data_IF_157393044887
#
_entry.id   IF_157393044887
#
_cell.length_a   1.000
_cell.length_b   1.000
_cell.length_c   1.000
_cell.angle_alpha   90.00
_cell.angle_beta   90.00
_cell.angle_gamma   90.00
#
_symmetry.space_group_name_H-M   'P 1'
#
loop_
_entity.id
_entity.type
_entity.pdbx_description
1 polymer ?
#
# COMPACT_ATOMS: atom_id res chain seq x y z
N UNK A 1 -7.13 1.68 11.36
CA UNK A 1 -6.35 2.25 11.89
C UNK A 1 -5.07 1.80 10.41
N UNK A 2 -4.82 2.83 9.92
CA UNK A 2 -3.24 2.78 9.13
C UNK A 2 -2.03 3.02 9.73
N UNK A 3 -0.95 1.83 9.45
CA UNK A 3 0.33 2.14 9.50
C UNK A 3 0.98 1.66 8.70
N UNK A 4 2.36 2.30 8.47
CA UNK A 4 2.81 2.12 7.70
C UNK A 4 4.23 2.26 8.20
N UNK A 5 5.47 1.30 7.39
CA UNK A 5 6.59 1.01 7.98
C UNK A 5 7.39 1.50 6.56
N UNK A 6 8.47 2.14 6.83
CA UNK A 6 9.62 2.21 5.51
C UNK A 6 11.04 1.67 6.82
N UNK A 7 11.69 0.48 6.04
CA UNK A 7 12.34 0.21 5.95
C UNK A 7 13.74 -0.09 4.92
N UNK A 8 14.68 0.68 5.28
CA UNK A 8 15.78 0.81 4.83
C UNK A 8 16.91 0.03 4.82
N UNK A 9 16.96 -0.91 3.23
CA UNK A 9 17.67 -2.06 3.55
C UNK A 9 18.98 -2.23 2.66
N UNK A 10 20.09 -2.90 3.42
CA UNK A 10 21.25 -2.75 2.72
C UNK A 10 20.96 -4.05 1.45
N UNK A 11 20.91 -3.76 0.54
CA UNK A 11 20.81 -4.72 -0.52
C UNK A 11 22.50 -5.87 -0.72
N UNK A 12 22.20 -7.03 -1.13
CA UNK A 12 22.91 -7.73 -1.36
C UNK A 12 24.72 -7.24 -1.66
N UNK A 13 25.48 -7.67 -1.48
CA UNK A 13 26.68 -7.37 -1.65
C UNK A 13 26.88 -5.69 -1.96
N UNK A 14 25.81 -4.91 -1.33
CA UNK A 14 25.60 -3.43 -1.48
C UNK A 14 25.04 -2.80 -2.37
N UNK A 15 24.65 -3.40 -3.24
CA UNK A 15 24.08 -2.87 -4.72
C UNK A 15 22.67 -2.39 -4.18
N UNK A 16 22.22 -1.65 -4.78
CA UNK A 16 20.90 -0.87 -5.35
C UNK A 16 20.03 -1.82 -5.36
N UNK A 17 18.79 -2.27 -4.55
CA UNK A 17 17.53 -3.12 -4.89
C UNK A 17 16.72 -2.64 -6.07
N UNK A 18 16.11 -3.46 -7.13
CA UNK A 18 15.32 -2.98 -8.56
C UNK A 18 14.30 -3.40 -7.98
N UNK A 19 13.22 -3.12 -8.61
CA UNK A 19 11.67 -3.66 -8.16
C UNK A 19 11.31 -4.87 -8.70
N UNK A 20 11.96 -5.53 -9.35
CA UNK A 20 11.71 -7.22 -8.96
C UNK A 20 12.06 -7.52 -6.91
N UNK A 21 12.88 -6.87 -6.74
CA UNK A 21 12.74 -7.14 -4.65
C UNK A 21 11.62 -7.37 -4.23
N UNK A 22 10.76 -6.12 -4.59
CA UNK A 22 9.49 -6.14 -3.99
C UNK A 22 8.41 -7.16 -3.68
N UNK A 23 8.40 -7.86 -5.03
CA UNK A 23 7.64 -8.99 -5.56
C UNK A 23 8.27 -10.31 -3.90
N UNK A 24 9.76 -10.35 -3.93
CA UNK A 24 10.34 -11.38 -2.95
C UNK A 24 9.61 -11.02 -2.19
N UNK A 25 10.06 -9.43 -1.44
CA UNK A 25 10.20 -9.27 -0.36
C UNK A 25 8.27 -9.04 0.55
N UNK A 26 7.92 -9.31 -0.47
CA UNK A 26 6.16 -9.49 0.04
C UNK A 26 5.86 -10.73 0.63
N UNK A 27 6.52 -11.87 -0.79
CA UNK A 27 6.18 -13.00 -0.60
C UNK A 27 7.05 -13.57 1.12
N UNK A 28 8.20 -12.88 1.72
CA UNK A 28 8.83 -13.41 2.78
C UNK A 28 8.19 -12.60 3.79
N UNK A 29 7.53 -11.35 3.03
CA UNK A 29 6.28 -11.11 4.75
C UNK A 29 5.39 -12.00 5.00
N UNK A 30 4.36 -12.58 3.65
CA UNK A 30 3.71 -13.09 3.96
C UNK A 30 4.17 -14.59 4.52
N UNK A 31 5.10 -15.49 4.51
CA UNK A 31 5.28 -16.28 5.02
C UNK A 31 6.13 -16.11 6.64
N UNK A 32 5.87 -14.86 6.86
CA UNK A 32 5.82 -14.79 8.48
C UNK A 32 4.52 -14.44 9.27
N UNK A 33 3.32 -14.48 8.11
CA UNK A 33 2.15 -14.74 8.83
C UNK A 33 1.30 -16.11 9.07
N UNK A 34 0.60 -16.21 9.80
CA UNK A 34 -0.59 -17.39 9.40
C UNK A 34 -0.72 -17.65 8.03
N UNK A 35 -1.32 -19.01 8.00
CA UNK A 35 -1.36 -19.49 6.78
C UNK A 35 -2.74 -18.66 6.41
N UNK A 36 -3.53 -19.22 7.25
CA UNK A 36 -4.90 -18.12 6.68
C UNK A 36 -5.07 -16.87 6.72
N UNK A 37 -4.10 -16.12 7.56
CA UNK A 37 -3.99 -14.46 6.94
C UNK A 37 -3.35 -14.35 5.87
N UNK A 38 -2.66 -14.97 5.27
CA UNK A 38 -1.57 -15.07 4.09
C UNK A 38 -2.31 -15.90 2.70
N UNK A 39 -3.42 -16.53 2.86
CA UNK A 39 -4.39 -16.86 1.93
C UNK A 39 -5.62 -16.18 2.12
N UNK A 40 -5.69 -15.03 2.72
CA UNK A 40 -6.83 -13.81 3.29
C UNK A 40 -6.01 -12.65 2.39
N UNK A 41 -4.94 -12.26 2.76
CA UNK A 41 -4.23 -11.57 2.26
C UNK A 41 -3.59 -11.24 0.45
N UNK A 42 -3.48 -12.77 0.29
CA UNK A 42 -3.15 -13.15 -1.44
C UNK A 42 -4.53 -12.91 -2.51
N UNK A 43 -5.90 -12.94 -1.82
CA UNK A 43 -6.82 -12.95 -2.17
C UNK A 43 -6.99 -11.52 -3.20
N UNK A 44 -7.06 -11.05 -4.34
CA UNK A 44 -7.11 -9.97 -5.09
C UNK A 44 -8.26 -8.85 -4.27
N UNK A 45 -9.16 -9.45 -4.09
CA UNK A 45 -10.17 -8.26 -3.48
C UNK A 45 -9.97 -8.18 -1.76
N UNK A 46 -8.81 -8.30 -1.11
CA UNK A 46 -8.53 -8.01 0.14
C UNK A 46 -7.23 -6.80 0.32
N UNK A 47 -7.85 -5.81 0.40
CA UNK A 47 -6.73 -4.58 0.57
C UNK A 47 -6.02 -4.28 1.55
N UNK A 48 -6.19 -4.96 2.43
CA UNK A 48 -5.28 -4.97 3.64
C UNK A 48 -3.68 -4.80 3.96
N UNK A 49 -2.99 -5.17 2.66
CA UNK A 49 -1.38 -4.77 2.45
C UNK A 49 -1.18 -4.16 1.35
N UNK A 50 -0.59 -3.23 1.10
CA UNK A 50 0.12 -2.27 0.76
C UNK A 50 1.65 -2.55 0.17
N UNK A 51 2.36 -2.35 -0.38
CA UNK A 51 3.66 -2.48 -0.84
C UNK A 51 4.65 -1.81 -1.84
N UNK A 52 5.82 -1.05 -1.97
CA UNK A 52 6.63 -1.34 -2.86
C UNK A 52 8.47 -0.67 -2.63
N UNK A 53 8.56 -0.52 -3.60
CA UNK A 53 10.20 0.01 -3.34
C UNK A 53 10.57 1.57 -3.80
N UNK A 54 11.41 2.26 -2.61
CA UNK A 54 11.64 3.61 -3.27
C UNK A 54 12.83 4.05 -3.05
N UNK A 55 13.76 3.51 -3.98
CA UNK A 55 15.37 2.95 -3.97
C UNK A 55 15.32 1.59 -3.23
N UNK A 56 16.56 1.63 -2.29
CA UNK A 56 16.48 0.74 -1.06
C UNK A 56 15.47 1.22 -0.07
N UNK A 57 14.44 2.30 -0.09
CA UNK A 57 13.40 1.85 1.38
C UNK A 57 12.40 0.85 0.99
N UNK A 58 12.29 -0.19 1.69
CA UNK A 58 10.81 -0.63 1.56
C UNK A 58 9.76 -0.16 2.27
N UNK A 59 8.59 0.19 1.33
CA UNK A 59 7.47 0.92 2.13
C UNK A 59 6.30 -0.16 1.94
N UNK A 60 5.87 -0.47 3.42
CA UNK A 60 4.86 -1.15 3.62
C UNK A 60 3.60 -0.31 4.12
N UNK A 61 2.83 -0.18 4.17
CA UNK A 61 1.15 0.24 4.30
C UNK A 61 0.47 -0.80 4.86
N UNK A 62 0.46 -1.17 6.15
CA UNK A 62 -0.56 -1.73 6.78
C UNK A 62 -1.77 -1.82 6.98
N UNK A 63 -3.02 -2.06 6.22
CA UNK A 63 -4.09 -1.48 6.28
C UNK A 63 -5.43 -2.02 7.14
N UNK A 64 -6.11 -1.45 7.64
CA UNK A 64 -7.17 -2.31 8.83
C UNK A 64 -5.79 -2.69 10.31
N UNK A 65 -7.10 -3.08 11.50
CA UNK A 65 -6.33 -3.43 12.43
C UNK A 65 -5.19 -4.63 12.82
N UNK A 66 -6.02 -5.34 11.61
CA UNK A 66 -5.63 -7.23 11.78
C UNK A 66 -4.05 -7.20 10.74
N UNK A 67 -4.35 -6.31 10.00
CA UNK A 67 -2.86 -6.60 9.13
C UNK A 67 -2.02 -6.03 10.44
N UNK A 68 -2.20 -4.85 11.16
CA UNK A 68 -1.17 -4.24 12.13
C UNK A 68 -0.69 -4.88 12.94
N UNK A 69 -1.65 -5.95 13.48
CA UNK A 69 -0.93 -6.95 14.91
C UNK A 69 -0.53 -8.24 14.03
N UNK A 70 -0.92 -8.61 12.77
CA UNK A 70 -0.02 -9.35 12.49
C UNK A 70 1.34 -9.37 12.10
N UNK A 71 1.44 -7.88 11.10
CA UNK A 71 2.87 -8.05 10.59
C UNK A 71 3.73 -6.98 11.50
N UNK A 72 3.20 -6.28 12.02
CA UNK A 72 3.73 -4.86 13.29
C UNK A 72 5.03 -5.49 14.42
N UNK A 73 4.86 -6.40 15.23
CA UNK A 73 5.47 -7.14 15.55
C UNK A 73 6.67 -7.79 14.63
N UNK A 74 6.35 -8.69 13.85
CA UNK A 74 7.52 -8.98 12.67
C UNK A 74 8.23 -7.82 12.34
N UNK A 75 7.97 -7.07 11.76
CA UNK A 75 8.72 -5.77 11.03
C UNK A 75 8.92 -4.87 12.03
N UNK A 76 8.86 -4.68 13.51
CA UNK A 76 9.49 -4.47 14.29
C UNK A 76 10.80 -4.98 14.62
N UNK A 77 11.04 -6.31 15.09
CA UNK A 77 11.98 -7.26 15.26
C UNK A 77 13.31 -7.54 14.03
N UNK A 78 12.47 -6.88 13.16
CA UNK A 78 13.10 -7.27 11.83
C UNK A 78 14.42 -6.70 11.20
N UNK A 79 15.43 -7.08 11.60
CA UNK A 79 17.18 -6.88 11.76
C UNK A 79 17.47 -7.42 10.14
N UNK A 80 17.39 -8.56 10.04
CA UNK A 80 17.53 -9.12 8.75
C UNK A 80 16.53 -9.80 7.95
N UNK A 81 16.81 -9.67 6.59
CA UNK A 81 15.70 -10.54 5.77
C UNK A 81 16.16 -11.50 4.78
N UNK A 82 16.13 -12.72 4.78
CA UNK A 82 16.89 -14.15 4.12
C UNK A 82 15.83 -14.20 2.56
N UNK A 83 15.97 -14.24 1.82
CA UNK A 83 15.51 -14.74 0.76
C UNK A 83 16.09 -15.35 -0.15
N UNK A 84 15.94 -16.73 0.00
CA UNK A 84 16.67 -17.81 -0.88
C UNK A 84 18.27 -17.59 -0.84
N UNK A 85 18.91 -16.89 -1.86
CA UNK A 85 20.46 -17.08 -1.82
C UNK A 85 20.63 -15.83 -1.40
N UNK A 86 19.69 -14.59 -0.75
CA UNK A 86 20.42 -13.06 -0.40
C UNK A 86 19.69 -12.92 1.15
N UNK A 87 20.84 -11.81 1.63
CA UNK A 87 20.57 -11.50 3.27
C UNK A 87 20.47 -10.14 2.29
N UNK A 88 19.76 -9.82 2.80
CA UNK A 88 19.70 -8.56 3.49
C UNK A 88 19.34 -7.20 4.94
N UNK A 89 20.18 -6.32 4.97
CA UNK A 89 19.87 -5.63 6.47
C UNK A 89 19.21 -4.69 6.48
N UNK A 90 18.30 -4.86 7.62
CA UNK A 90 17.70 -3.60 7.98
C UNK A 90 18.52 -2.83 8.50
N UNK A 91 18.72 -1.41 8.31
CA UNK A 91 19.56 -0.28 8.32
C UNK A 91 18.89 0.60 9.13
N UNK A 92 17.83 1.13 8.79
CA UNK A 92 16.86 1.70 9.54
C UNK A 92 15.81 1.02 9.29
N UNK A 93 14.59 1.57 10.52
CA UNK A 93 12.97 1.34 10.58
C UNK A 93 12.79 2.51 11.00
N UNK A 94 11.34 2.99 10.12
CA UNK A 94 10.81 4.08 10.92
C UNK A 94 8.73 3.72 10.63
N UNK A 95 8.26 3.73 11.65
CA UNK A 95 6.85 3.50 11.69
C UNK A 95 6.18 4.85 11.83
N UNK A 96 4.96 4.72 11.14
CA UNK A 96 3.74 5.85 11.06
C UNK A 96 2.58 5.57 11.61
N UNK A 97 1.94 5.70 12.39
CA UNK A 97 0.55 5.20 13.14
C UNK A 97 -0.49 6.51 12.75
N UNK A 98 -1.69 5.62 12.21
CA UNK A 98 -2.92 6.64 12.15
C UNK A 98 -3.66 5.88 12.82
N UNK A 99 -4.20 6.11 13.53
CA UNK A 99 -5.10 4.75 14.50
C UNK A 99 -6.33 4.85 14.09
N UNK A 100 -7.39 6.22 14.07
CA UNK A 100 -8.69 6.56 13.39
C UNK A 100 -8.54 6.95 11.90
N UNK A 101 -9.60 6.66 11.31
CA UNK A 101 -9.73 6.97 9.99
C UNK A 101 -9.90 8.78 9.85
N UNK A 102 -10.15 9.10 10.76
CA UNK A 102 -11.19 10.55 10.99
C UNK A 102 -9.75 11.73 11.44
N UNK A 103 -8.46 11.13 11.82
CA UNK A 103 -7.42 11.83 11.69
C UNK A 103 -6.45 11.79 10.57
N UNK A 104 -7.11 11.06 9.42
CA UNK A 104 -6.70 10.89 8.24
C UNK A 104 -7.18 12.33 7.53
N UNK A 105 -8.69 11.69 7.71
CA UNK A 105 -9.73 13.02 7.13
C UNK A 105 -9.64 14.31 7.50
N UNK A 106 -9.60 14.27 8.67
CA UNK A 106 -9.49 16.13 9.07
C UNK A 106 -7.71 16.40 8.73
N UNK A 107 -7.13 15.23 8.70
CA UNK A 107 -5.82 16.04 8.02
C UNK A 107 -5.56 16.42 6.34
N UNK A 108 -6.78 15.89 5.86
CA UNK A 108 -6.68 16.36 4.29
C UNK A 108 -7.75 17.23 4.13
N UNK A 109 -8.40 18.03 5.61
CA UNK A 109 -9.59 19.00 5.19
C UNK A 109 -8.50 20.05 5.68
N UNK A 110 -7.51 19.85 6.51
CA UNK A 110 -6.41 21.23 7.05
C UNK A 110 -5.73 21.46 6.33
N UNK A 111 -5.54 20.92 5.20
CA UNK A 111 -4.42 21.03 4.10
C UNK A 111 -5.10 21.70 2.62
N UNK A 112 -6.23 22.12 3.06
CA UNK A 112 -7.06 22.87 1.64
C UNK A 112 -6.51 22.59 0.50
N UNK A 113 -6.20 21.43 -0.13
CA UNK A 113 -5.28 21.43 -1.23
C UNK A 113 -6.65 20.76 -2.00
N UNK A 114 -6.40 22.35 -2.73
CA UNK A 114 -7.27 22.69 -4.27
C UNK A 114 -6.61 21.61 -5.42
N UNK A 115 -5.27 21.09 -5.17
CA UNK A 115 -4.43 20.46 -6.90
C UNK A 115 -3.80 19.05 -6.23
N UNK A 116 -3.89 18.04 -6.68
CA UNK A 116 -3.26 16.90 -6.08
C UNK A 116 -2.26 16.39 -7.45
N UNK A 117 -1.05 16.28 -7.04
CA UNK A 117 -0.83 15.11 -8.33
C UNK A 117 -0.01 13.80 -8.62
N UNK A 118 -0.64 12.97 -8.88
CA UNK A 118 -0.60 11.53 -8.29
C UNK A 118 0.96 11.15 -9.53
N UNK A 119 1.91 10.64 -9.00
CA UNK A 119 3.17 9.86 -9.88
C UNK A 119 2.88 8.64 -9.90
N UNK A 120 2.86 8.30 -11.14
CA UNK A 120 3.29 6.15 -11.19
C UNK A 120 4.41 6.18 -11.90
N UNK A 121 5.16 5.54 -9.92
CA UNK A 121 6.57 5.37 -10.16
C UNK A 121 6.96 3.62 -10.83
N UNK A 122 5.99 3.43 -10.86
CA UNK A 122 5.99 2.26 -11.70
C UNK A 122 5.02 1.87 -13.00
N UNK A 123 5.38 1.12 -13.62
CA UNK A 123 4.15 0.35 -14.96
C UNK A 123 3.55 0.20 -14.02
N UNK A 124 2.13 0.78 -14.61
CA UNK A 124 0.36 0.39 -13.87
C UNK A 124 -0.25 -0.05 -15.01
N UNK A 125 -1.25 -0.77 -14.59
CA UNK A 125 -2.27 -1.54 -15.34
C UNK A 125 -3.81 -1.19 -14.37
N UNK A 126 -4.19 -1.23 -14.81
CA UNK A 126 -5.98 -1.19 -14.11
C UNK A 126 -6.39 -2.40 -14.97
N UNK A 127 -7.45 -2.75 -14.24
CA UNK A 127 -8.08 -4.13 -14.83
C UNK A 127 -9.32 -3.83 -14.45
N UNK A 128 -10.03 -4.06 -15.76
CA UNK A 128 -11.52 -3.44 -16.10
C UNK A 128 -12.42 -4.45 -16.96
N UNK A 129 -13.46 -5.39 -16.49
CA UNK A 129 -14.27 -6.35 -16.96
C UNK A 129 -13.16 -7.24 -17.49
N UNK A 130 -12.26 -7.71 -16.92
CA UNK A 130 -10.97 -9.23 -17.13
C UNK A 130 -10.36 -8.61 -18.14
N UNK A 131 -9.96 -6.75 -18.56
CA UNK A 131 -8.99 -6.55 -19.38
C UNK A 131 -8.15 -5.76 -18.74
N UNK A 132 -6.94 -5.52 -19.28
CA UNK A 132 -6.07 -4.53 -18.79
C UNK A 132 -6.01 -3.45 -19.29
N UNK A 133 -6.37 -2.23 -18.89
CA UNK A 133 -6.23 -0.87 -19.22
C UNK A 133 -5.09 -0.01 -18.93
N UNK A 134 -4.14 0.15 -20.07
CA UNK A 134 -2.90 0.86 -19.79
C UNK A 134 -2.68 2.43 -19.40
N UNK A 135 -3.21 2.76 -19.67
CA UNK A 135 -3.89 4.18 -19.66
C UNK A 135 -4.27 4.58 -18.62
N UNK A 136 -4.08 5.39 -17.34
CA UNK A 136 -4.37 5.97 -16.22
C UNK A 136 -5.63 6.94 -16.79
N UNK A 137 -6.69 5.91 -16.33
CA UNK A 137 -8.49 6.77 -17.12
C UNK A 137 -8.15 6.94 -15.07
N UNK A 138 -8.94 8.19 -15.17
CA UNK A 138 -9.47 9.09 -13.85
C UNK A 138 -10.02 8.48 -13.38
N UNK A 139 -11.19 7.95 -13.55
CA UNK A 139 -12.04 6.98 -13.45
C UNK A 139 -12.32 5.54 -12.64
N UNK A 140 -10.98 5.05 -13.71
CA UNK A 140 -10.85 3.72 -13.03
C UNK A 140 -9.85 4.02 -11.43
N UNK A 141 -8.95 5.09 -11.20
CA UNK A 141 -8.55 5.33 -9.97
C UNK A 141 -9.35 5.81 -8.84
N UNK A 142 -9.85 6.17 -9.05
CA UNK A 142 -11.05 6.89 -8.12
C UNK A 142 -12.09 5.97 -7.91
N UNK A 143 -12.69 5.07 -8.64
CA UNK A 143 -13.01 3.85 -8.31
C UNK A 143 -12.75 2.88 -7.45
N UNK A 144 -11.65 2.82 -7.94
CA UNK A 144 -10.39 1.74 -7.25
C UNK A 144 -10.38 1.96 -5.81
N UNK A 145 -10.17 3.40 -6.02
CA UNK A 145 -9.68 3.94 -4.37
C UNK A 145 -10.95 3.72 -3.53
N UNK A 146 -11.87 4.73 -3.90
CA UNK A 146 -13.65 4.53 -2.99
C UNK A 146 -13.85 3.07 -2.67
N UNK A 147 -13.51 1.94 -3.65
CA UNK A 147 -13.66 0.75 -3.21
C UNK A 147 -12.71 0.30 -2.02
N UNK A 148 -11.46 0.86 -2.75
CA UNK A 148 -11.00 0.18 -1.25
C UNK A 148 -10.90 0.87 -0.07
N UNK A 149 -11.31 2.00 0.26
CA UNK A 149 -11.71 3.12 1.00
C UNK A 149 -12.90 2.19 2.00
N UNK A 150 -13.93 2.05 1.18
CA UNK A 150 -15.35 1.84 2.01
C UNK A 150 -15.78 -0.03 2.12
N UNK A 151 -14.28 -0.68 1.92
CA UNK A 151 -13.75 -2.12 2.08
C UNK A 151 -13.69 -2.39 3.21
N UNK A 152 -12.02 -0.98 3.49
CA UNK A 152 -11.13 -1.26 4.79
C UNK A 152 -12.22 -0.65 5.86
N UNK A 153 -12.89 0.27 5.66
CA UNK A 153 -13.71 1.39 6.72
C UNK A 153 -14.98 1.43 6.04
N UNK A 154 -15.96 0.27 6.39
CA UNK A 154 -17.32 0.24 6.49
C UNK A 154 -18.55 0.99 7.19
N UNK A 155 -17.64 1.31 8.15
CA UNK A 155 -18.51 2.62 9.61
C UNK A 155 -17.92 4.05 8.53
N UNK A 156 -16.90 4.21 7.70
CA UNK A 156 -17.14 5.42 6.89
C UNK A 156 -17.16 5.41 5.16
N UNK A 157 -17.79 5.15 5.26
CA UNK A 157 -18.85 5.01 3.47
C UNK A 157 -18.75 6.29 3.09
N UNK A 158 -17.93 5.92 1.94
CA UNK A 158 -17.78 7.25 1.13
C UNK A 158 -18.80 6.98 -0.28
N UNK A 159 -20.11 7.98 0.09
CA UNK A 159 -21.17 7.52 -0.98
C UNK A 159 -20.50 7.61 -2.41
N UNK A 160 -20.92 7.14 -3.52
CA UNK A 160 -19.99 6.84 -4.46
C UNK A 160 -20.72 7.18 -6.08
N UNK A 161 -21.89 7.66 -6.00
CA UNK A 161 -22.78 8.58 -7.60
C UNK A 161 -22.12 10.17 -7.81
N UNK A 162 -22.64 10.73 -6.95
CA UNK A 162 -22.57 11.76 -7.17
C UNK A 162 -21.23 12.59 -7.13
N UNK A 163 -20.78 11.96 -6.40
CA UNK A 163 -19.66 12.47 -5.47
C UNK A 163 -18.47 11.94 -7.08
N UNK A 164 -18.66 10.49 -7.14
CA UNK A 164 -17.67 10.71 -8.64
C UNK A 164 -17.20 11.17 -9.99
N UNK A 165 -18.59 11.65 -9.87
CA UNK A 165 -19.33 12.52 -11.18
C UNK A 165 -18.63 13.79 -11.34
N UNK A 166 -18.44 14.36 -9.91
CA UNK A 166 -18.05 15.97 -9.74
C UNK A 166 -16.56 15.77 -9.52
N UNK A 167 -16.28 14.72 -8.85
CA UNK A 167 -15.08 14.44 -8.99
C UNK A 167 -13.93 13.83 -10.33
N UNK A 168 -14.75 13.36 -11.05
CA UNK A 168 -13.92 13.25 -12.86
C UNK A 168 -14.09 14.37 -13.45
N UNK A 169 -15.48 14.94 -13.28
CA UNK A 169 -15.74 16.97 -13.87
C UNK A 169 -14.43 17.32 -13.61
N UNK A 170 -13.98 17.66 -12.47
CA UNK A 170 -12.54 18.17 -11.76
C UNK A 170 -11.17 18.14 -12.03
N UNK A 171 -11.22 16.84 -12.49
CA UNK A 171 -9.38 16.33 -12.89
C UNK A 171 -9.01 16.59 -14.74
N UNK A 172 -8.49 17.27 -14.86
CA UNK A 172 -7.33 17.33 -15.88
C UNK A 172 -6.19 16.54 -15.76
N UNK A 173 -6.01 15.45 -17.08
CA UNK A 173 -4.99 15.15 -17.62
C UNK A 173 -4.24 15.17 -18.59
#
# INVERSE_FOLDING_TARGET
>A
MIVQYRLKLKGPEGRPLSNTWAYRLYAWLLEQAPEEFAAFAHRQENRCLSQYLDGNVWVLNLLGREAAEVFGSVLEKTEKISLNNALMQVEESCCRVVEKPEDFLNRGRELHCLRSELRFRSPTAFRQAGRYAIYPETGLILQSLLAGWNQLYPEYLLEDGDMLAELKGGINI
#
